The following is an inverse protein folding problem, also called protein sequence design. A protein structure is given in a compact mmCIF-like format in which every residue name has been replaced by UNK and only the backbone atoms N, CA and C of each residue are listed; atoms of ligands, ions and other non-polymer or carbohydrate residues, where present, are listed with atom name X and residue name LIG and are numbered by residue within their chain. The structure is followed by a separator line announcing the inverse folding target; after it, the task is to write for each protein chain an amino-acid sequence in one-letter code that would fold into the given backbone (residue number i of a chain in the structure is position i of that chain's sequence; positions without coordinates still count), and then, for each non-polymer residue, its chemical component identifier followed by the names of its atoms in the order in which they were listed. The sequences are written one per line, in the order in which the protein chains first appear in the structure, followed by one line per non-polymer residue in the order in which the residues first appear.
data_IF_374584855536
#
_entry.id   IF_374584855536
#
_cell.length_a   1.000
_cell.length_b   1.000
_cell.length_c   1.000
_cell.angle_alpha   90.00
_cell.angle_beta   90.00
_cell.angle_gamma   90.00
#
_symmetry.space_group_name_H-M   'P 1'
#
loop_
_entity.id
_entity.type
_entity.pdbx_description
1 polymer ?
#
# COMPACT_ATOMS: atom_id res chain seq x y z
N UNK A 1 -10.12 -12.16 2.44
CA UNK A 1 -9.66 -10.76 2.89
C UNK A 1 -9.62 -9.73 1.73
N UNK A 2 -10.18 -8.45 1.53
CA UNK A 2 -10.23 -8.03 0.43
C UNK A 2 -9.19 -6.88 0.55
N UNK A 3 -8.09 -6.55 -0.63
CA UNK A 3 -6.92 -5.88 -0.40
C UNK A 3 -7.43 -4.74 -1.19
N UNK A 4 -7.97 -3.97 -0.54
CA UNK A 4 -8.65 -2.61 -0.28
C UNK A 4 -7.71 -1.70 -0.74
N UNK A 5 -7.59 -1.21 -1.93
CA UNK A 5 -6.39 0.19 -2.48
C UNK A 5 -7.46 1.62 -1.97
N UNK A 6 -5.88 2.60 -2.03
CA UNK A 6 -6.76 4.00 -1.65
C UNK A 6 -7.55 4.39 -3.32
N UNK A 7 -7.18 3.75 -4.39
CA UNK A 7 -8.15 3.78 -5.06
C UNK A 7 -9.77 3.41 -5.09
N UNK A 8 -9.96 2.24 -5.03
CA UNK A 8 -10.84 1.78 -4.16
C UNK A 8 -11.85 2.17 -3.25
N UNK A 9 -11.18 2.91 -2.06
CA UNK A 9 -12.17 3.61 -0.91
C UNK A 9 -12.52 5.22 -1.63
N UNK A 10 -11.24 5.63 -2.86
CA UNK A 10 -11.76 7.10 -3.65
C UNK A 10 -12.48 6.77 -4.28
N UNK A 11 -13.20 5.37 -5.07
CA UNK A 11 -14.27 4.89 -6.17
C UNK A 11 -15.95 5.09 -5.38
N UNK A 12 -15.46 4.75 -3.81
CA UNK A 12 -16.96 4.68 -3.54
C UNK A 12 -17.71 6.05 -2.92
N UNK A 13 -16.12 6.49 -2.36
CA UNK A 13 -16.68 8.15 -2.20
C UNK A 13 -16.87 8.58 -3.17
N UNK A 14 -16.82 8.59 -4.61
CA UNK A 14 -16.72 9.14 -5.38
C UNK A 14 -18.33 9.23 -5.88
N UNK A 15 -18.74 7.46 -6.04
CA UNK A 15 -20.23 7.33 -6.41
C UNK A 15 -21.29 7.39 -5.39
N UNK A 16 -20.53 7.88 -3.96
CA UNK A 16 -21.75 8.01 -2.87
C UNK A 16 -22.08 9.53 -3.35
N UNK A 17 -21.12 10.07 -3.52
CA UNK A 17 -21.17 11.43 -4.14
C UNK A 17 -21.59 11.86 -5.21
N UNK A 18 -21.92 11.47 -6.21
CA UNK A 18 -22.52 10.87 -7.50
C UNK A 18 -24.05 10.53 -7.41
N UNK A 19 -24.68 9.97 -6.82
CA UNK A 19 -25.65 9.60 -6.22
C UNK A 19 -26.46 10.82 -5.21
N UNK A 20 -25.94 11.14 -4.00
CA UNK A 20 -26.16 12.58 -3.42
C UNK A 20 -26.44 13.57 -4.45
N UNK A 21 -25.82 13.96 -5.83
CA UNK A 21 -25.69 14.83 -6.13
C UNK A 21 -27.08 14.69 -7.42
N UNK A 22 -26.98 13.17 -7.86
CA UNK A 22 -28.23 12.77 -8.71
C UNK A 22 -29.69 12.54 -7.91
N UNK A 23 -30.14 13.43 -6.65
CA UNK A 23 -31.32 12.58 -5.54
C UNK A 23 -30.98 13.86 -5.04
N UNK A 24 -31.48 15.00 -5.00
CA UNK A 24 -32.46 16.07 -4.66
C UNK A 24 -31.34 16.92 -3.34
N UNK A 25 -30.05 16.94 -3.31
CA UNK A 25 -28.55 17.30 -2.84
C UNK A 25 -28.53 16.26 -1.41
N UNK A 26 -29.38 15.48 -1.28
CA UNK A 26 -29.11 14.72 -0.18
C UNK A 26 -27.85 13.43 0.11
N UNK A 27 -26.62 14.05 0.31
CA UNK A 27 -26.02 13.17 0.69
C UNK A 27 -26.29 12.26 2.06
N UNK A 28 -26.66 10.74 1.36
CA UNK A 28 -26.73 9.66 2.39
C UNK A 28 -25.27 8.93 2.78
N UNK A 29 -24.80 9.54 3.64
CA UNK A 29 -23.43 9.02 4.60
C UNK A 29 -23.88 7.62 4.71
N UNK A 30 -23.72 7.07 3.78
CA UNK A 30 -23.77 5.11 4.26
C UNK A 30 -22.70 5.52 5.45
N UNK A 31 -22.96 3.97 6.40
CA UNK A 31 -22.63 3.87 6.98
C UNK A 31 -20.96 3.81 6.64
N UNK A 32 -20.60 3.64 5.58
CA UNK A 32 -19.42 2.80 5.04
C UNK A 32 -18.93 4.42 4.77
N UNK A 33 -19.13 5.55 4.18
CA UNK A 33 -18.75 6.89 4.49
C UNK A 33 -17.99 7.66 5.47
N UNK A 34 -18.64 6.74 7.10
CA UNK A 34 -18.20 7.60 8.39
C UNK A 34 -17.01 7.46 8.80
N UNK A 35 -16.55 6.18 8.38
CA UNK A 35 -15.24 5.44 8.53
C UNK A 35 -14.04 5.46 7.53
N UNK A 36 -14.73 6.51 6.66
CA UNK A 36 -13.73 6.36 4.94
C UNK A 36 -12.60 7.30 5.62
N UNK A 37 -11.80 7.95 6.51
CA UNK A 37 -10.69 8.22 6.88
C UNK A 37 -9.73 7.02 7.08
N UNK A 38 -10.32 6.67 8.15
CA UNK A 38 -9.66 5.09 8.64
C UNK A 38 -9.71 4.15 7.67
N UNK A 39 -10.25 3.78 6.83
CA UNK A 39 -10.52 2.94 5.66
C UNK A 39 -9.74 3.34 4.77
N UNK A 40 -9.35 4.61 4.38
CA UNK A 40 -8.32 4.74 3.62
C UNK A 40 -7.01 4.91 4.23
N UNK A 41 -6.77 5.39 5.35
CA UNK A 41 -5.59 4.88 6.14
C UNK A 41 -5.33 3.65 6.32
N UNK A 42 -5.63 2.87 6.00
CA UNK A 42 -5.54 1.53 5.90
C UNK A 42 -5.32 0.37 4.90
N UNK A 43 -5.83 1.47 4.02
CA UNK A 43 -5.55 1.05 2.80
C UNK A 43 -4.94 0.99 1.89
N UNK A 44 -4.04 -0.31 1.05
CA UNK A 44 -3.14 0.17 0.35
C UNK A 44 -3.18 0.93 -0.55
N UNK A 45 -1.29 1.15 -0.67
CA UNK A 45 -0.82 2.09 -1.99
C UNK A 45 -1.12 1.22 -3.08
N UNK A 46 -2.10 1.69 -4.28
CA UNK A 46 -2.09 1.19 -6.01
C UNK A 46 -1.02 0.66 -6.77
N UNK A 47 -0.13 1.67 -6.25
CA UNK A 47 1.09 0.59 -7.23
C UNK A 47 1.87 0.34 -6.51
N UNK A 48 1.68 -1.13 -4.98
CA UNK A 48 2.71 -1.80 -4.84
C UNK A 48 3.79 -1.97 -5.65
N UNK A 49 5.18 -1.81 -5.59
CA UNK A 49 6.05 -2.55 -6.43
C UNK A 49 6.10 -4.19 -6.04
N UNK A 50 6.44 -4.53 -7.11
CA UNK A 50 6.51 -6.12 -7.42
C UNK A 50 8.11 -6.58 -7.17
N UNK A 51 8.33 -7.28 -6.23
CA UNK A 51 9.62 -7.70 -6.06
C UNK A 51 10.04 -8.88 -5.75
N UNK A 52 10.94 -10.15 -6.19
CA UNK A 52 10.53 -11.14 -5.59
C UNK A 52 10.97 -11.35 -4.22
N UNK A 53 10.68 -12.54 -4.27
CA UNK A 53 10.61 -13.19 -2.47
C UNK A 53 12.02 -12.99 -2.10
N UNK A 54 12.78 -13.59 -2.59
CA UNK A 54 14.82 -13.33 -1.85
C UNK A 54 14.84 -11.73 -2.01
N UNK A 55 14.56 -10.72 -2.35
CA UNK A 55 14.32 -9.26 -2.06
C UNK A 55 13.83 -8.74 -0.76
N UNK A 56 12.57 -9.11 -1.16
CA UNK A 56 11.42 -9.08 0.01
C UNK A 56 12.29 -9.75 1.41
N UNK A 57 12.50 -10.87 1.27
CA UNK A 57 13.37 -11.40 2.86
C UNK A 57 14.75 -10.09 2.93
N UNK A 58 15.32 -9.97 2.17
CA UNK A 58 16.76 -9.23 2.19
C UNK A 58 15.96 -7.77 3.30
N UNK A 59 15.28 -7.13 2.69
CA UNK A 59 14.67 -6.06 3.09
C UNK A 59 13.99 -5.91 4.12
N UNK A 60 13.43 -7.15 4.76
CA UNK A 60 12.97 -6.94 6.20
C UNK A 60 14.30 -7.44 7.05
N UNK A 61 15.34 -8.25 6.21
CA UNK A 61 16.38 -8.22 7.02
C UNK A 61 17.44 -6.79 7.37
N UNK A 62 17.65 -6.52 6.48
CA UNK A 62 17.89 -4.64 6.58
C UNK A 62 17.32 -4.13 7.50
N UNK A 63 15.84 -4.01 7.50
CA UNK A 63 15.23 -2.94 8.51
C UNK A 63 15.30 -3.52 9.55
N UNK A 64 15.46 -4.33 9.79
CA UNK A 64 15.43 -5.28 11.20
C UNK A 64 16.91 -5.42 11.49
N UNK A 65 17.25 -4.82 11.09
CA UNK A 65 19.36 -4.28 11.64
C UNK A 65 19.39 -2.97 11.84
N UNK A 66 18.63 -2.16 11.40
CA UNK A 66 18.51 -0.79 11.07
C UNK A 66 19.50 -0.40 10.02
N UNK A 67 19.68 -0.94 9.13
CA UNK A 67 20.26 -0.35 7.55
C UNK A 67 19.74 0.27 7.52
N UNK A 68 20.71 1.56 6.64
CA UNK A 68 20.47 2.84 5.55
C UNK A 68 20.07 2.19 3.99
N UNK A 69 19.03 2.76 3.83
CA UNK A 69 18.39 2.64 2.37
C UNK A 69 20.18 2.71 1.59
N UNK A 70 21.07 2.87 1.45
CA UNK A 70 22.28 2.88 0.79
C UNK A 70 22.95 1.78 1.55
N UNK A 71 22.69 0.92 2.41
CA UNK A 71 23.72 0.03 2.81
C UNK A 71 23.13 -1.26 2.20
N UNK A 72 21.74 -1.35 2.01
CA UNK A 72 21.03 -2.09 1.44
C UNK A 72 20.61 -2.18 -0.11
N UNK A 73 21.13 -1.23 -0.23
CA UNK A 73 21.09 -1.01 -1.86
C UNK A 73 22.56 -1.31 -2.74
N UNK A 74 24.12 -1.20 -1.49
CA UNK A 74 25.10 -1.69 -2.17
C UNK A 74 25.12 -3.48 -2.04
N UNK A 75 24.22 -3.73 -1.82
CA UNK A 75 23.53 -5.66 -2.15
C UNK A 75 23.59 -6.11 -3.39
N UNK A 76 23.14 -7.42 -3.30
CA UNK A 76 23.30 -7.37 -4.89
C UNK A 76 21.92 -7.70 -4.79
N UNK A 77 21.21 -6.19 -5.24
CA UNK A 77 19.69 -5.72 -5.56
C UNK A 77 19.37 -6.57 -7.05
N UNK A 78 19.09 -7.43 -6.80
CA UNK A 78 18.03 -8.26 -7.88
C UNK A 78 16.94 -7.69 -8.92
N UNK A 79 16.55 -6.64 -8.58
CA UNK A 79 15.40 -5.57 -8.73
C UNK A 79 15.61 -4.09 -9.22
N UNK A 80 15.24 -3.03 -9.96
CA UNK A 80 15.83 -1.87 -10.11
C UNK A 80 16.20 -1.26 -8.74
N UNK A 81 16.94 -0.46 -8.40
CA UNK A 81 16.62 0.45 -7.33
C UNK A 81 15.73 1.05 -7.20
N UNK A 82 14.99 1.45 -7.68
CA UNK A 82 13.61 2.69 -8.15
C UNK A 82 12.81 1.44 -7.46
N UNK A 83 12.47 0.40 -7.92
CA UNK A 83 11.75 -0.62 -7.35
C UNK A 83 11.81 -1.09 -5.80
N UNK A 84 13.03 -1.39 -5.52
CA UNK A 84 13.91 -1.71 -4.51
C UNK A 84 13.35 -0.58 -3.37
N UNK A 85 13.97 1.07 -3.72
CA UNK A 85 13.45 2.42 -3.37
C UNK A 85 12.21 2.79 -2.57
N UNK A 86 11.12 2.02 -3.53
CA UNK A 86 10.13 2.22 -3.44
C UNK A 86 9.48 1.31 -2.58
N UNK A 87 9.63 -0.71 -2.50
CA UNK A 87 9.13 -1.13 -1.29
C UNK A 87 10.00 -0.83 0.14
N UNK A 88 11.06 -0.21 0.14
CA UNK A 88 11.83 0.83 1.48
C UNK A 88 10.98 1.33 1.67
N UNK A 89 10.43 2.83 1.20
CA UNK A 89 10.12 3.76 1.69
C UNK A 89 8.29 3.34 1.76
N UNK A 90 7.64 2.54 1.36
CA UNK A 90 6.46 2.14 1.24
C UNK A 90 6.44 1.40 2.36
N UNK A 91 7.48 0.41 2.75
CA UNK A 91 7.20 -0.09 4.00
C UNK A 91 5.96 -1.52 3.33
N UNK A 92 5.96 -1.58 2.01
CA UNK A 92 5.07 -2.64 1.91
C UNK A 92 5.36 -3.00 0.01
N UNK A 93 4.83 -4.53 -0.41
CA UNK A 93 5.35 -5.00 -1.65
C UNK A 93 4.48 -5.96 -1.59
N UNK A 94 4.31 -6.51 -3.06
CA UNK A 94 3.65 -7.78 -3.67
C UNK A 94 4.86 -8.44 -3.87
N UNK A 95 5.11 -9.76 -3.93
CA UNK A 95 5.54 -10.70 -3.87
C UNK A 95 5.38 -11.30 -5.44
N UNK A 96 6.63 -11.53 -6.40
CA UNK A 96 6.23 -11.35 -8.06
C UNK A 96 6.11 -12.93 -7.84
N UNK A 97 6.54 -14.16 -7.19
CA UNK A 97 6.08 -15.21 -7.33
C UNK A 97 4.66 -16.00 -6.77
N UNK A 98 4.21 -15.47 -5.82
CA UNK A 98 2.84 -15.81 -5.37
C UNK A 98 1.93 -14.26 -5.23
N UNK A 99 2.15 -13.15 -5.88
CA UNK A 99 1.05 -12.57 -5.67
C UNK A 99 0.85 -11.81 -4.36
N UNK A 100 1.46 -12.17 -3.04
CA UNK A 100 0.97 -12.11 -1.89
C UNK A 100 1.32 -10.72 -1.42
N UNK A 101 0.87 -9.73 -0.49
CA UNK A 101 1.15 -8.23 -0.49
C UNK A 101 1.51 -8.27 0.88
N UNK A 102 2.84 -8.49 1.20
CA UNK A 102 3.98 -7.95 2.37
C UNK A 102 3.97 -6.87 3.28
N UNK A 103 3.73 -6.39 4.68
CA UNK A 103 3.72 -4.82 4.77
C UNK A 103 4.13 -4.98 5.89
N UNK A 104 5.68 -4.63 5.97
CA UNK A 104 6.28 -4.14 7.57
C UNK A 104 5.69 -2.93 8.03
N UNK A 105 4.96 -2.92 8.89
CA UNK A 105 4.60 -2.13 10.14
C UNK A 105 5.68 -1.17 10.56
N UNK A 106 5.81 -0.24 10.42
CA UNK A 106 6.64 0.78 11.18
C UNK A 106 6.89 0.72 12.07
N UNK A 107 8.00 0.44 13.16
CA UNK A 107 8.08 0.57 14.75
C UNK A 107 7.71 1.48 15.01
N UNK A 108 6.99 1.97 15.88
CA UNK A 108 6.16 3.51 15.71
C UNK A 108 7.38 3.67 17.35
#
# INVERSE_FOLDING_TARGET
MINETKRDVFDELLDAYNDAKSSDGNLHPTQELLDYDDRYDDALPDDLPVIPKAVGEWLEWCKGRAHSLKDALDGETRVSEDTFARAWVLGGWCVAETGEIVKLEAEK
#
